data_IF_906845042896
#
_entry.id   IF_906845042896
#
_cell.length_a   1.000
_cell.length_b   1.000
_cell.length_c   1.000
_cell.angle_alpha   90.00
_cell.angle_beta   90.00
_cell.angle_gamma   90.00
#
_symmetry.space_group_name_H-M   'P 1'
#
loop_
_entity.id
_entity.type
_entity.pdbx_description
1 polymer ?
#
# COMPACT_ATOMS: atom_id res chain seq x y z
N UNK A 1 -15.95 -2.41 11.10
CA UNK A 1 -16.12 -1.69 10.32
C UNK A 1 -17.57 -1.67 9.30
N UNK A 2 -18.19 -2.58 9.49
CA UNK A 2 -19.58 -2.63 9.06
C UNK A 2 -20.85 -2.39 10.05
N UNK A 3 -20.91 -0.99 10.87
CA UNK A 3 -22.10 -0.86 12.25
C UNK A 3 -23.19 -0.88 11.65
N UNK A 4 -24.43 -1.59 12.27
CA UNK A 4 -25.48 -1.84 11.76
C UNK A 4 -26.23 -0.55 11.16
N UNK A 5 -25.81 0.76 11.42
CA UNK A 5 -26.82 1.72 10.76
C UNK A 5 -26.14 2.67 10.34
N UNK A 6 -24.69 1.55 8.90
CA UNK A 6 -23.88 2.74 8.52
C UNK A 6 -24.05 1.73 7.17
N UNK A 7 -24.59 2.72 5.87
CA UNK A 7 -24.19 2.42 4.50
C UNK A 7 -23.04 2.11 4.00
N UNK A 8 -23.39 1.05 3.28
CA UNK A 8 -22.21 0.25 2.41
C UNK A 8 -21.06 1.17 2.03
N UNK A 9 -19.93 1.17 2.62
CA UNK A 9 -18.68 1.15 2.12
C UNK A 9 -18.31 1.25 1.10
N UNK A 10 -18.71 2.73 -0.11
CA UNK A 10 -17.68 1.78 -1.45
C UNK A 10 -16.73 3.12 -1.45
N UNK A 11 -15.74 2.21 -2.15
CA UNK A 11 -14.10 2.66 -2.64
C UNK A 11 -14.24 2.66 -4.10
N UNK A 12 -13.97 3.99 -5.02
CA UNK A 12 -14.40 4.28 -6.34
C UNK A 12 -13.08 4.78 -6.69
N UNK A 13 -12.83 4.14 -7.90
CA UNK A 13 -11.56 4.71 -8.96
C UNK A 13 -11.52 4.58 -10.03
N UNK A 14 -12.03 5.64 -10.80
CA UNK A 14 -12.97 5.30 -12.22
C UNK A 14 -13.86 3.73 -12.21
N UNK A 15 -13.11 3.16 -12.96
CA UNK A 15 -13.91 1.77 -13.43
C UNK A 15 -13.53 0.90 -12.17
N UNK A 16 -12.63 1.16 -11.51
CA UNK A 16 -12.66 0.08 -10.48
C UNK A 16 -13.47 0.67 -9.45
N UNK A 17 -13.88 -0.50 -8.45
CA UNK A 17 -15.19 -0.40 -7.23
C UNK A 17 -14.86 -1.43 -6.33
N UNK A 18 -14.93 -1.20 -5.29
CA UNK A 18 -14.67 -1.86 -4.25
C UNK A 18 -15.42 -1.51 -3.19
N UNK A 19 -16.52 -2.85 -2.91
CA UNK A 19 -17.98 -2.30 -2.11
C UNK A 19 -17.83 -3.61 -0.91
N UNK A 20 -18.10 -3.15 0.25
CA UNK A 20 -17.86 -3.59 1.63
C UNK A 20 -19.29 -4.47 2.24
N UNK A 21 -19.72 -4.57 1.88
CA UNK A 21 -20.67 -5.66 2.35
C UNK A 21 -21.15 -6.57 3.52
N UNK A 22 -21.85 -6.78 4.49
CA UNK A 22 -22.23 -7.81 5.17
C UNK A 22 -22.31 -8.93 4.88
N UNK A 23 -21.88 -9.81 5.01
CA UNK A 23 -21.87 -11.33 4.47
C UNK A 23 -23.23 -11.92 4.48
N UNK A 24 -24.60 -11.35 4.16
CA UNK A 24 -25.49 -11.48 4.24
C UNK A 24 -26.29 -11.99 2.85
N UNK A 25 -27.26 -12.88 2.80
CA UNK A 25 -27.71 -13.17 1.89
C UNK A 25 -28.71 -12.02 1.08
N UNK A 26 -29.25 -11.41 1.89
CA UNK A 26 -30.25 -10.18 1.38
C UNK A 26 -29.58 -8.77 1.23
N UNK A 27 -28.37 -8.32 1.67
CA UNK A 27 -27.40 -7.56 1.23
C UNK A 27 -26.86 -7.94 -0.20
N UNK A 28 -26.27 -9.23 -0.24
CA UNK A 28 -25.60 -9.52 -1.77
C UNK A 28 -26.61 -9.41 -2.62
N UNK A 29 -28.10 -9.85 -2.57
CA UNK A 29 -29.18 -10.07 -3.12
C UNK A 29 -29.76 -8.15 -3.64
N UNK A 30 -29.53 -7.52 -2.66
CA UNK A 30 -30.13 -5.95 -2.87
C UNK A 30 -28.54 -5.35 -3.71
N UNK A 31 -27.42 -6.01 -3.68
CA UNK A 31 -26.45 -5.27 -3.87
C UNK A 31 -26.20 -5.80 -5.72
N UNK A 32 -26.54 -6.94 -6.08
CA UNK A 32 -26.92 -7.42 -7.50
C UNK A 32 -28.28 -6.93 -8.32
N UNK A 33 -29.38 -6.94 -7.33
CA UNK A 33 -30.69 -5.72 -8.23
C UNK A 33 -30.10 -4.43 -8.84
N UNK A 34 -29.15 -3.99 -7.50
CA UNK A 34 -28.49 -2.47 -8.09
C UNK A 34 -27.95 -1.89 -9.05
N UNK A 35 -27.01 -2.91 -9.04
CA UNK A 35 -25.34 -3.01 -10.09
C UNK A 35 -26.35 -3.77 -11.24
N UNK A 36 -27.41 -4.66 -11.24
CA UNK A 36 -28.21 -5.07 -12.68
C UNK A 36 -29.43 -3.41 -12.95
N UNK A 37 -29.99 -3.36 -12.51
CA UNK A 37 -30.56 -1.33 -12.01
C UNK A 37 -29.65 -0.41 -12.77
N UNK A 38 -28.82 -0.41 -11.91
CA UNK A 38 -27.57 0.67 -12.72
C UNK A 38 -27.16 0.30 -14.04
N UNK A 39 -26.72 -1.16 -14.36
CA UNK A 39 -26.33 -1.67 -15.80
C UNK A 39 -27.85 -0.87 -17.12
N UNK A 40 -28.82 -1.41 -16.30
CA UNK A 40 -30.15 -1.29 -17.36
C UNK A 40 -30.21 0.39 -17.71
N UNK A 41 -30.31 1.56 -16.56
CA UNK A 41 -30.04 2.37 -16.73
C UNK A 41 -29.56 3.38 -17.58
N UNK A 42 -28.13 2.78 -17.66
CA UNK A 42 -26.61 3.66 -17.83
C UNK A 42 -26.38 3.20 -19.21
N UNK A 43 -26.62 1.72 -19.66
CA UNK A 43 -26.20 0.59 -20.34
C UNK A 43 -24.99 0.08 -20.39
N UNK A 44 -24.10 0.73 -19.17
CA UNK A 44 -22.92 0.24 -19.06
C UNK A 44 -22.77 -1.39 -18.38
N UNK A 45 -22.08 -2.08 -18.59
CA UNK A 45 -21.84 -4.09 -18.11
C UNK A 45 -21.26 -4.14 -17.24
N UNK A 46 -21.51 -4.73 -16.25
CA UNK A 46 -20.51 -4.95 -15.20
C UNK A 46 -19.63 -6.34 -15.92
N UNK A 47 -18.50 -5.99 -15.53
CA UNK A 47 -17.66 -7.60 -16.12
C UNK A 47 -17.65 -8.28 -14.82
N UNK A 48 -18.53 -9.01 -14.58
CA UNK A 48 -18.79 -10.08 -13.66
C UNK A 48 -17.41 -10.87 -13.57
N UNK A 49 -16.92 -11.45 -15.00
CA UNK A 49 -15.11 -12.30 -15.04
C UNK A 49 -14.32 -11.75 -13.91
N UNK A 50 -14.41 -10.42 -14.66
CA UNK A 50 -13.05 -10.31 -13.83
C UNK A 50 -13.47 -9.44 -12.21
N UNK A 51 -15.01 -9.31 -12.12
CA UNK A 51 -14.77 -9.09 -10.53
C UNK A 51 -15.00 -10.39 -9.76
N UNK A 52 -14.66 -9.62 -8.59
CA UNK A 52 -13.88 -10.93 -7.75
C UNK A 52 -14.73 -10.56 -6.07
N UNK A 53 -15.01 -11.45 -5.49
CA UNK A 53 -16.05 -11.65 -4.31
C UNK A 53 -15.24 -12.40 -3.42
N UNK A 54 -14.29 -11.77 -2.24
CA UNK A 54 -13.71 -11.82 -1.24
C UNK A 54 -14.75 -12.19 0.37
N UNK A 55 -14.38 -13.21 0.28
CA UNK A 55 -14.92 -13.30 1.89
C UNK A 55 -13.97 -12.75 3.20
N UNK A 56 -14.53 -12.69 4.12
CA UNK A 56 -14.16 -12.44 5.48
C UNK A 56 -14.55 -12.93 6.54
N UNK A 57 -14.10 -13.77 7.21
CA UNK A 57 -14.83 -14.34 8.07
C UNK A 57 -15.96 -15.28 8.09
N UNK A 58 -15.96 -16.04 7.40
CA UNK A 58 -16.92 -16.39 6.72
C UNK A 58 -17.00 -17.92 6.52
N UNK A 59 -18.04 -19.00 6.58
CA UNK A 59 -17.92 -20.35 6.56
C UNK A 59 -18.72 -20.31 4.95
N UNK A 60 -17.79 -21.82 4.54
CA UNK A 60 -17.86 -22.00 3.29
C UNK A 60 -19.10 -22.27 2.21
N UNK A 61 -20.19 -22.73 3.18
CA UNK A 61 -21.76 -22.46 3.01
C UNK A 61 -21.98 -21.50 2.50
N UNK A 62 -21.87 -20.39 3.77
CA UNK A 62 -22.48 -18.89 3.21
C UNK A 62 -21.54 -18.60 2.00
N UNK A 63 -20.47 -18.66 1.73
CA UNK A 63 -19.24 -18.19 0.75
C UNK A 63 -20.14 -18.52 -0.32
N UNK A 64 -20.37 -19.87 -0.77
CA UNK A 64 -21.09 -20.28 -1.43
C UNK A 64 -22.50 -20.08 -2.27
N UNK A 65 -23.11 -19.59 -1.26
CA UNK A 65 -24.81 -18.84 -1.30
C UNK A 65 -24.19 -17.81 -1.62
N UNK A 66 -23.38 -16.75 -1.22
CA UNK A 66 -22.80 -15.27 -1.50
C UNK A 66 -22.51 -15.54 -3.05
N UNK A 67 -21.56 -16.35 -3.36
CA UNK A 67 -21.22 -15.83 -4.75
C UNK A 67 -22.08 -16.08 -6.16
N UNK A 68 -23.01 -17.30 -5.69
CA UNK A 68 -24.15 -17.98 -6.52
C UNK A 68 -25.03 -16.33 -6.39
N UNK A 69 -25.57 -15.63 -5.45
CA UNK A 69 -26.09 -14.63 -6.12
C UNK A 69 -25.13 -13.25 -6.52
N UNK A 70 -24.17 -13.04 -5.86
CA UNK A 70 -23.34 -12.34 -7.29
C UNK A 70 -23.31 -12.50 -8.65
N UNK A 71 -22.54 -13.74 -8.22
CA UNK A 71 -22.37 -13.85 -9.63
C UNK A 71 -20.40 -13.77 -10.39
N UNK A 72 -20.16 -13.29 -8.68
CA UNK A 72 -18.54 -13.11 -9.06
C UNK A 72 -17.76 -14.32 -9.22
N UNK A 73 -16.39 -14.26 -9.58
CA UNK A 73 -15.74 -15.32 -9.49
C UNK A 73 -15.21 -15.24 -7.94
N UNK A 74 -14.51 -16.12 -6.85
CA UNK A 74 -14.12 -16.25 -6.15
C UNK A 74 -12.98 -15.69 -5.42
N UNK A 75 -12.44 -15.17 -4.88
CA UNK A 75 -11.20 -15.00 -4.26
C UNK A 75 -10.93 -14.86 -3.19
N UNK A 76 -9.14 -15.04 -2.57
CA UNK A 76 -8.74 -14.77 -1.63
C UNK A 76 -8.00 -13.78 -0.81
N UNK A 77 -8.09 -13.88 0.40
CA UNK A 77 -7.03 -12.42 1.32
C UNK A 77 -5.80 -13.70 1.26
N UNK A 78 -4.35 -12.54 0.98
CA UNK A 78 -3.59 -11.88 0.27
C UNK A 78 -3.85 -11.15 -0.93
N UNK A 79 -4.48 -12.33 -1.96
CA UNK A 79 -3.77 -12.17 -3.24
C UNK A 79 -4.77 -11.53 -3.95
N UNK A 80 -5.74 -11.21 -3.67
CA UNK A 80 -6.85 -10.34 -4.37
C UNK A 80 -5.96 -8.37 -4.02
N UNK A 81 -5.93 -7.87 -5.41
CA UNK A 81 -5.48 -6.34 -5.38
C UNK A 81 -6.61 -5.47 -5.26
N UNK A 82 -6.69 -4.08 -5.23
CA UNK A 82 -7.41 -3.12 -5.64
C UNK A 82 -6.07 -1.74 -6.14
N UNK A 83 -6.34 -1.45 -7.15
CA UNK A 83 -5.43 -0.58 -7.94
C UNK A 83 -3.83 -1.11 -7.71
N UNK A 84 -3.61 -2.34 -7.67
CA UNK A 84 -2.24 -2.81 -7.34
C UNK A 84 -1.68 -2.81 -6.26
N UNK A 85 -2.33 -2.71 -4.91
CA UNK A 85 -1.98 -3.06 -3.82
C UNK A 85 -2.74 -4.11 -3.00
N UNK A 86 -1.92 -5.18 -2.49
CA UNK A 86 -2.74 -6.33 -1.80
C UNK A 86 -3.58 -5.60 -0.65
N UNK A 87 -4.80 -6.38 -1.12
CA UNK A 87 -5.42 -6.34 0.32
C UNK A 87 -4.96 -7.32 1.40
N UNK A 88 -5.03 -7.37 2.58
CA UNK A 88 -4.84 -8.04 3.72
C UNK A 88 -5.75 -7.61 5.13
N UNK A 89 -6.26 -8.46 5.71
CA UNK A 89 -6.13 -8.51 7.11
C UNK A 89 -5.53 -8.51 7.75
N UNK A 90 -4.22 -8.60 7.54
CA UNK A 90 -3.02 -9.49 8.58
C UNK A 90 -1.53 -8.96 8.15
N UNK A 91 -0.28 -8.88 8.47
CA UNK A 91 0.58 -8.36 8.16
C UNK A 91 1.32 -9.31 6.88
N UNK A 92 1.23 -8.03 6.29
CA UNK A 92 1.91 -8.24 4.57
C UNK A 92 2.79 -9.40 4.60
N UNK A 93 3.16 -10.59 4.44
CA UNK A 93 4.56 -11.44 4.12
C UNK A 93 5.29 -11.07 3.11
N UNK A 94 6.43 -11.75 2.71
CA UNK A 94 7.33 -11.43 2.09
C UNK A 94 7.18 -11.74 0.53
N UNK A 95 6.29 -13.11 0.47
CA UNK A 95 5.98 -13.31 -0.79
C UNK A 95 5.06 -12.59 -1.39
N UNK A 96 4.20 -12.18 -1.01
CA UNK A 96 3.18 -10.52 -1.63
C UNK A 96 3.48 -9.90 -2.94
N UNK A 97 4.75 -9.54 -2.62
CA UNK A 97 5.76 -9.20 -3.32
C UNK A 97 6.69 -9.78 -3.94
N UNK A 98 6.66 -10.97 -4.35
CA UNK A 98 7.10 -11.66 -5.40
C UNK A 98 6.78 -11.27 -6.83
N UNK A 99 5.37 -10.91 -6.94
CA UNK A 99 5.05 -10.13 -8.57
C UNK A 99 5.60 -8.89 -8.66
N UNK A 100 5.88 -8.02 -7.80
CA UNK A 100 6.52 -6.61 -7.65
C UNK A 100 7.91 -6.84 -8.17
N UNK A 101 8.81 -8.04 -7.05
CA UNK A 101 9.76 -8.67 -7.60
C UNK A 101 10.05 -9.08 -9.05
N UNK A 102 9.04 -9.70 -9.29
CA UNK A 102 9.27 -10.75 -10.70
C UNK A 102 9.03 -9.23 -11.78
N UNK A 103 8.34 -8.08 -11.78
CA UNK A 103 8.14 -7.22 -12.31
C UNK A 103 8.94 -6.43 -12.40
N UNK A 104 10.25 -6.20 -11.56
CA UNK A 104 11.34 -5.62 -11.43
C UNK A 104 12.40 -6.20 -12.48
N UNK A 105 12.52 -7.64 -11.87
CA UNK A 105 13.55 -8.57 -12.50
C UNK A 105 12.95 -8.62 -13.95
N UNK A 106 12.32 -8.53 -14.56
CA UNK A 106 11.46 -8.07 -16.16
C UNK A 106 12.02 -6.96 -16.60
N UNK A 107 12.00 -6.17 -15.61
CA UNK A 107 12.58 -4.37 -16.18
C UNK A 107 14.17 -4.72 -16.22
N UNK A 108 14.85 -5.62 -15.42
CA UNK A 108 15.71 -5.57 -15.60
C UNK A 108 16.54 -6.19 -16.70
N UNK A 109 15.92 -7.56 -16.98
CA UNK A 109 16.36 -8.07 -18.40
C UNK A 109 16.53 -7.47 -19.15
N UNK A 110 15.40 -6.26 -19.56
CA UNK A 110 14.67 -5.85 -20.78
C UNK A 110 16.10 -4.90 -20.75
N UNK A 111 16.30 -4.01 -20.01
CA UNK A 111 17.89 -3.13 -19.85
C UNK A 111 19.08 -3.64 -19.63
N UNK A 112 19.49 -4.55 -19.52
CA UNK A 112 20.72 -5.36 -19.83
C UNK A 112 20.94 -5.48 -21.10
N UNK A 113 20.48 -5.69 -22.10
CA UNK A 113 20.85 -5.97 -23.62
C UNK A 113 21.04 -4.45 -24.22
N UNK A 114 20.22 -3.59 -23.77
CA UNK A 114 20.25 -2.13 -23.99
C UNK A 114 20.98 -0.94 -23.49
N UNK A 115 21.88 -1.47 -22.61
CA UNK A 115 22.26 -0.18 -21.35
C UNK A 115 23.69 -1.11 -21.00
N UNK A 116 24.58 -0.41 -21.41
CA UNK A 116 25.86 -0.62 -20.71
C UNK A 116 27.43 0.24 -19.63
N UNK A 117 26.05 1.29 -19.88
CA UNK A 117 27.23 2.55 -18.81
C UNK A 117 26.43 2.52 -17.34
N UNK A 118 27.01 2.59 -16.48
CA UNK A 118 26.72 2.79 -14.54
C UNK A 118 25.88 3.52 -14.58
N UNK A 119 26.40 4.68 -14.93
CA UNK A 119 25.45 5.87 -15.34
C UNK A 119 23.89 5.70 -15.77
N UNK A 120 23.65 5.02 -16.91
CA UNK A 120 22.75 5.46 -17.38
C UNK A 120 21.70 4.16 -16.07
N UNK A 121 22.55 3.17 -15.98
CA UNK A 121 21.86 2.33 -14.89
C UNK A 121 21.10 2.74 -13.53
N UNK A 122 21.86 3.83 -12.88
CA UNK A 122 21.72 4.56 -11.71
C UNK A 122 20.61 5.78 -12.19
N UNK A 123 20.64 6.22 -13.28
CA UNK A 123 19.46 7.13 -13.51
C UNK A 123 17.93 5.93 -13.38
N UNK A 124 17.73 4.62 -14.61
CA UNK A 124 17.05 3.61 -14.48
C UNK A 124 16.33 3.74 -13.31
N UNK A 125 17.18 2.90 -12.22
CA UNK A 125 16.91 2.95 -10.86
C UNK A 125 16.37 3.76 -10.07
N UNK A 126 16.57 5.11 -10.19
CA UNK A 126 16.05 6.29 -9.74
C UNK A 126 14.93 6.27 -10.88
N UNK A 127 15.02 6.58 -11.42
CA UNK A 127 13.56 7.00 -12.16
C UNK A 127 12.53 5.98 -12.93
N UNK A 128 13.05 4.84 -12.62
CA UNK A 128 11.80 3.54 -12.65
C UNK A 128 11.53 2.62 -11.24
N UNK A 129 12.66 1.84 -11.64
CA UNK A 129 12.62 1.41 -10.40
C UNK A 129 11.92 1.91 -8.89
N UNK A 130 12.48 2.84 -8.12
CA UNK A 130 12.37 3.59 -7.13
C UNK A 130 10.66 4.25 -7.13
N UNK A 131 10.59 4.61 -8.62
CA UNK A 131 9.21 6.03 -8.77
C UNK A 131 8.11 4.29 -8.61
N UNK A 132 8.57 3.32 -9.25
CA UNK A 132 7.57 2.28 -8.86
C UNK A 132 7.10 1.68 -7.72
N UNK A 133 8.28 1.18 -7.06
CA UNK A 133 8.33 0.91 -5.76
C UNK A 133 7.60 2.31 -4.61
N UNK A 134 7.87 3.27 -5.19
CA UNK A 134 7.20 4.52 -4.33
C UNK A 134 5.54 4.42 -3.87
N UNK A 135 4.86 4.21 -4.88
CA UNK A 135 3.55 3.63 -4.88
C UNK A 135 3.00 2.66 -3.65
N UNK A 136 3.67 1.61 -3.85
CA UNK A 136 3.56 0.89 -3.02
C UNK A 136 4.28 1.30 -1.53
N UNK A 137 5.11 1.80 -1.25
CA UNK A 137 5.56 2.08 -0.21
C UNK A 137 4.90 3.04 0.52
N UNK A 138 4.25 3.71 -0.11
CA UNK A 138 3.46 4.97 0.37
C UNK A 138 2.00 4.41 0.78
N UNK A 139 2.14 3.30 0.64
CA UNK A 139 0.53 2.69 1.56
C UNK A 139 1.08 1.50 2.50
N UNK A 140 2.06 0.67 2.33
CA UNK A 140 2.66 -0.59 2.88
C UNK A 140 3.16 0.19 3.83
N UNK A 141 4.19 -0.42 4.68
CA UNK A 141 4.99 -0.92 5.24
C UNK A 141 5.88 -1.93 4.72
N UNK A 142 7.20 -1.74 4.08
CA UNK A 142 7.70 -3.01 3.15
C UNK A 142 8.59 -3.78 3.95
N UNK A 143 8.10 -5.18 4.16
CA UNK A 143 9.13 -6.29 5.28
C UNK A 143 10.36 -5.90 4.57
N UNK A 144 11.17 -6.28 5.93
CA UNK A 144 12.98 -5.92 5.50
C UNK A 144 13.22 -7.31 4.77
N UNK A 145 12.52 -8.18 4.95
CA UNK A 145 12.95 -9.16 3.44
C UNK A 145 13.06 -8.89 2.10
N UNK A 146 11.82 -8.62 1.93
CA UNK A 146 11.17 -7.63 0.82
C UNK A 146 12.45 -6.77 0.54
N UNK A 147 12.59 -6.15 0.96
CA UNK A 147 13.30 -4.50 0.61
C UNK A 147 14.76 -5.16 0.22
N UNK A 148 15.51 -5.84 1.02
CA UNK A 148 16.60 -6.72 1.33
C UNK A 148 16.57 -7.36 -0.44
N UNK A 149 15.70 -8.70 -0.82
CA UNK A 149 15.34 -8.48 -2.27
C UNK A 149 15.62 -7.51 -3.53
N UNK A 150 15.34 -6.51 -2.71
CA UNK A 150 14.94 -5.32 -4.41
C UNK A 150 16.26 -4.82 -4.34
N UNK A 151 16.42 -4.04 -2.92
CA UNK A 151 18.68 -4.16 -3.12
C UNK A 151 19.45 -4.56 -3.36
N UNK A 152 19.77 -5.97 -2.94
CA UNK A 152 19.98 -7.29 -3.86
C UNK A 152 19.81 -6.85 -5.24
N UNK A 153 19.06 -6.87 -6.09
CA UNK A 153 18.61 -6.32 -7.16
C UNK A 153 18.96 -4.91 -7.88
N UNK A 154 18.95 -3.77 -7.27
CA UNK A 154 19.48 -2.15 -7.54
C UNK A 154 20.73 -2.81 -7.69
N UNK A 155 21.35 -3.41 -6.42
CA UNK A 155 23.02 -3.44 -6.58
C UNK A 155 23.21 -4.46 -7.71
N UNK A 156 22.86 -5.62 -8.43
CA UNK A 156 23.30 -6.45 -9.12
C UNK A 156 22.91 -5.64 -10.49
N UNK A 157 22.27 -4.65 -11.09
CA UNK A 157 22.18 -4.05 -11.88
C UNK A 157 23.15 -3.46 -12.29
N UNK A 158 23.38 -2.34 -10.88
CA UNK A 158 24.25 -1.16 -11.11
C UNK A 158 25.75 -1.44 -11.30
N UNK A 159 26.00 -2.79 -11.08
CA UNK A 159 27.56 -3.01 -11.06
C UNK A 159 27.61 -3.79 -11.63
N UNK A 160 27.05 -5.01 -12.10
CA UNK A 160 27.04 -6.16 -12.94
C UNK A 160 26.28 -6.27 -13.83
N UNK A 161 25.55 -5.41 -14.60
CA UNK A 161 24.04 -5.59 -15.67
C UNK A 161 23.72 -7.25 -15.34
N UNK A 162 23.11 -7.58 -13.85
CA UNK A 162 22.70 -8.88 -14.07
C UNK A 162 21.90 -9.01 -13.06
N UNK A 163 20.73 -9.55 -12.78
CA UNK A 163 19.77 -9.84 -12.09
C UNK A 163 19.91 -10.00 -10.47
N UNK A 164 21.24 -10.96 -10.27
CA UNK A 164 21.61 -11.54 -9.12
C UNK A 164 23.63 -11.14 -9.24
N UNK A 165 24.04 -9.88 -8.07
CA UNK A 165 25.44 -9.73 -7.87
C UNK A 165 26.04 -10.98 -7.40
N UNK A 166 26.36 -11.83 -7.92
CA UNK A 166 27.76 -13.04 -7.19
C UNK A 166 28.52 -12.14 -6.37
N UNK A 167 28.53 -12.95 -5.13
CA UNK A 167 28.77 -12.13 -3.57
C UNK A 167 30.12 -11.24 -3.51
N UNK A 168 30.79 -11.13 -5.01
CA UNK A 168 32.17 -10.64 -4.75
C UNK A 168 32.39 -9.32 -5.82
N UNK A 169 32.99 -8.41 -5.52
CA UNK A 169 33.02 -6.86 -6.42
C UNK A 169 32.09 -6.03 -6.82
N UNK A 170 31.42 -5.86 -5.84
CA UNK A 170 31.15 -3.99 -5.89
C UNK A 170 32.24 -3.12 -5.68
N UNK A 171 31.87 -2.22 -6.53
CA UNK A 171 33.41 -1.09 -6.52
C UNK A 171 32.97 -0.08 -4.79
N UNK A 172 31.88 -0.21 -4.36
CA UNK A 172 31.70 1.12 -3.49
C UNK A 172 30.38 -0.04 -2.77
N UNK A 173 31.28 0.13 -1.51
CA UNK A 173 29.62 -0.28 -0.24
C UNK A 173 28.59 0.55 -0.26
N UNK A 174 27.56 -0.62 -0.80
CA UNK A 174 25.94 0.10 -1.11
C UNK A 174 25.80 1.10 -0.02
N UNK A 175 26.07 1.00 1.19
CA UNK A 175 25.71 2.06 2.56
C UNK A 175 25.83 3.50 1.87
N UNK A 176 27.13 3.65 1.13
CA UNK A 176 28.23 4.58 0.33
C UNK A 176 27.50 5.04 -0.49
N UNK A 177 26.55 4.12 -1.27
CA UNK A 177 25.67 4.25 -2.62
C UNK A 177 24.58 5.11 -2.43
N UNK A 178 23.53 5.01 -1.26
CA UNK A 178 22.40 5.60 -1.01
C UNK A 178 22.94 6.60 -0.28
N UNK A 179 24.11 7.10 -0.19
CA UNK A 179 24.84 8.55 0.62
C UNK A 179 24.03 9.59 -0.84
N UNK A 180 24.00 10.91 -0.36
CA UNK A 180 23.59 11.91 -1.35
C UNK A 180 25.29 12.15 -1.78
N UNK A 181 25.05 13.09 -2.82
CA UNK A 181 26.39 12.90 -4.12
C UNK A 181 27.33 14.24 -3.00
N UNK A 182 26.89 15.05 -2.08
CA UNK A 182 28.01 15.71 -1.09
C UNK A 182 28.34 15.39 -0.45
N UNK A 183 27.72 13.92 -0.27
CA UNK A 183 28.94 13.17 0.85
C UNK A 183 29.54 11.93 0.14
N UNK A 184 29.75 12.20 -1.26
CA UNK A 184 30.37 11.03 -2.25
C UNK A 184 29.48 10.32 -2.31
N UNK A 185 28.50 10.01 -2.27
CA UNK A 185 27.71 8.69 -2.79
C UNK A 185 26.75 9.65 -3.80
N UNK A 186 25.74 8.23 -4.44
CA UNK A 186 25.39 8.27 -5.46
C UNK A 186 23.96 8.43 -5.69
N UNK A 187 23.53 8.91 -4.58
CA UNK A 187 21.84 9.58 -4.78
C UNK A 187 20.62 8.62 -5.10
N UNK A 188 21.40 7.13 -4.72
CA UNK A 188 20.28 6.15 -4.45
C UNK A 188 19.26 6.01 -3.33
N UNK A 189 18.14 5.78 -3.30
CA UNK A 189 17.54 6.24 -2.12
C UNK A 189 17.58 4.85 -1.46
N UNK A 190 17.59 5.01 0.11
CA UNK A 190 17.36 3.96 1.02
C UNK A 190 16.21 3.48 0.66
N UNK A 191 15.74 1.96 0.14
CA UNK A 191 14.22 1.84 -0.02
C UNK A 191 13.54 1.66 1.97
N UNK A 192 14.26 1.46 2.87
CA UNK A 192 13.78 1.08 4.03
C UNK A 192 13.47 2.52 4.89
N UNK A 193 14.56 3.60 5.07
CA UNK A 193 14.27 4.83 5.37
C UNK A 193 13.70 5.74 4.53
N UNK A 194 13.19 5.22 3.21
CA UNK A 194 12.22 6.01 2.32
C UNK A 194 10.97 5.53 2.48
N UNK A 195 10.58 3.98 2.50
CA UNK A 195 9.62 3.92 3.51
C UNK A 195 9.17 4.56 4.42
N UNK A 196 9.65 4.44 5.24
CA UNK A 196 9.87 5.13 6.89
C UNK A 196 9.24 6.41 6.46
N UNK A 197 9.65 7.60 5.41
CA UNK A 197 9.59 8.71 5.36
C UNK A 197 8.16 8.94 4.87
N UNK A 198 7.55 8.19 3.92
CA UNK A 198 6.28 7.77 3.33
C UNK A 198 5.30 8.02 4.38
N UNK A 199 5.52 6.76 5.16
CA UNK A 199 5.07 6.54 6.21
C UNK A 199 4.37 7.31 7.28
N UNK A 200 5.64 7.97 7.56
CA UNK A 200 5.76 9.73 8.25
C UNK A 200 4.54 10.71 7.44
N UNK A 201 4.62 10.96 6.24
CA UNK A 201 4.36 11.60 5.15
C UNK A 201 2.42 10.93 5.39
N UNK A 202 2.14 10.04 5.16
CA UNK A 202 0.90 9.40 5.62
C UNK A 202 0.19 9.59 6.75
N UNK A 203 0.86 9.81 8.35
CA UNK A 203 0.73 10.14 9.39
C UNK A 203 0.43 11.93 9.39
N UNK A 204 1.10 12.50 8.81
CA UNK A 204 1.11 13.98 8.76
C UNK A 204 -0.23 14.28 7.81
N UNK A 205 -0.53 14.08 6.87
CA UNK A 205 -1.77 14.00 6.00
C UNK A 205 -3.07 13.81 7.41
N UNK A 206 -3.34 12.64 8.04
CA UNK A 206 -3.80 12.63 8.83
C UNK A 206 -4.29 13.70 9.49
N UNK A 207 -2.98 14.56 10.23
CA UNK A 207 -3.15 15.48 11.08
C UNK A 207 -3.72 16.59 9.92
N UNK A 208 -2.82 17.31 8.97
CA UNK A 208 -3.64 18.37 8.09
C UNK A 208 -4.77 18.25 7.16
N UNK A 209 -4.80 16.85 6.39
CA UNK A 209 -6.01 17.26 5.74
C UNK A 209 -7.72 16.79 6.67
N UNK A 210 -7.94 18.31 6.69
CA UNK A 210 -9.35 18.00 7.63
C UNK A 210 -11.05 17.60 6.51
N UNK A 211 -10.28 17.77 5.37
CA UNK A 211 -11.50 17.25 4.18
C UNK A 211 -10.99 15.69 3.12
N UNK A 212 -10.37 15.44 3.65
CA UNK A 212 -10.26 13.69 3.52
C UNK A 212 -11.17 12.58 4.05
N UNK A 213 -11.67 12.05 3.16
CA UNK A 213 -12.88 10.87 3.59
C UNK A 213 -11.81 9.90 4.53
N UNK A 214 -10.85 9.36 3.80
CA UNK A 214 -10.22 8.80 4.73
C UNK A 214 -9.94 9.64 6.26
N UNK A 215 -9.27 10.47 6.15
CA UNK A 215 -9.07 11.25 7.80
C UNK A 215 -10.44 11.61 8.31
N UNK A 216 -10.97 11.93 8.34
CA UNK A 216 -12.45 11.89 8.50
C UNK A 216 -12.97 10.97 8.94
N UNK A 217 -13.12 9.43 8.34
CA UNK A 217 -13.35 8.08 9.07
C UNK A 217 -12.26 8.17 10.09
N UNK A 218 -11.38 7.93 9.72
CA UNK A 218 -10.03 7.77 10.96
C UNK A 218 -10.12 8.48 12.06
N UNK A 219 -10.40 9.63 12.21
CA UNK A 219 -10.82 10.75 13.33
C UNK A 219 -12.12 10.22 13.93
N UNK A 220 -13.19 10.04 13.48
CA UNK A 220 -14.48 9.03 13.71
C UNK A 220 -13.97 7.66 14.53
N UNK A 221 -13.15 6.94 14.20
CA UNK A 221 -12.85 5.88 14.78
C UNK A 221 -11.17 5.89 15.51
N UNK A 222 -10.39 6.96 15.69
CA UNK A 222 -8.58 6.57 16.05
C UNK A 222 -9.01 8.08 17.20
N UNK A 223 -8.63 8.00 17.94
CA UNK A 223 -7.60 9.19 18.55
C UNK A 223 -6.59 9.68 17.84
N UNK A 224 -6.40 11.01 17.30
CA UNK A 224 -5.31 10.78 16.31
C UNK A 224 -4.06 11.02 17.30
N UNK A 225 -4.29 11.85 18.72
CA UNK A 225 -2.91 12.01 19.06
C UNK A 225 -2.48 10.91 19.74
N UNK A 226 -2.91 9.65 19.96
CA UNK A 226 -2.30 8.78 20.50
C UNK A 226 -2.04 7.56 19.06
N UNK A 227 -2.46 7.92 18.54
CA UNK A 227 -3.26 6.68 17.25
C UNK A 227 -3.31 5.75 17.82
N UNK A 228 -4.68 5.96 19.05
CA UNK A 228 -4.89 4.46 19.48
C UNK A 228 -6.45 4.89 18.78
N UNK A 229 -6.38 3.44 18.21
CA UNK A 229 -8.04 3.70 17.38
C UNK A 229 -8.92 1.71 18.16
N UNK A 230 -9.93 1.74 18.02
CA UNK A 230 -10.94 0.68 17.61
C UNK A 230 -10.78 -0.29 16.57
N UNK A 231 -9.56 0.32 15.28
CA UNK A 231 -9.52 -0.25 14.29
C UNK A 231 -8.46 -1.15 14.35
N UNK A 232 -8.90 -2.40 14.57
CA UNK A 232 -7.54 -3.63 15.18
C UNK A 232 -6.61 -4.15 13.41
N UNK A 233 -5.98 -3.33 13.21
CA UNK A 233 -4.66 -3.86 12.02
C UNK A 233 -3.12 -3.82 12.49
N UNK A 234 -2.28 -4.85 11.38
CA UNK A 234 -0.81 -4.24 11.53
C UNK A 234 -0.43 -3.80 11.03
N UNK A 235 -1.10 -2.55 10.18
CA UNK A 235 -0.94 -1.33 9.67
C UNK A 235 -0.53 -0.36 10.55
N UNK A 236 -1.60 -0.35 11.59
CA UNK A 236 -2.59 0.78 12.14
C UNK A 236 -1.12 0.52 13.33
N UNK A 237 -0.82 -0.58 14.09
CA UNK A 237 0.32 -0.66 14.85
C UNK A 237 1.63 0.01 14.37
N UNK A 238 1.70 -0.55 12.71
CA UNK A 238 3.01 0.18 12.06
C UNK A 238 2.85 1.68 12.60
N UNK A 239 1.80 2.64 11.90
CA UNK A 239 2.06 3.87 12.14
C UNK A 239 1.88 4.42 13.43
N UNK A 240 1.54 3.31 14.49
CA UNK A 240 1.60 4.03 15.79
C UNK A 240 3.09 3.91 15.98
N UNK A 241 3.79 3.13 15.46
CA UNK A 241 5.35 3.16 16.07
C UNK A 241 6.13 4.35 15.62
N UNK A 242 5.79 4.86 14.58
CA UNK A 242 6.28 5.85 13.88
C UNK A 242 6.18 7.27 14.32
N UNK A 243 5.04 7.11 15.09
CA UNK A 243 4.60 8.41 15.73
C UNK A 243 5.57 9.12 16.95
N UNK A 244 6.54 8.35 17.62
CA UNK A 244 7.38 9.39 18.52
C UNK A 244 8.40 9.93 17.41
N UNK A 245 9.22 9.17 16.32
CA UNK A 245 9.79 9.58 15.24
C UNK A 245 8.86 10.99 14.64
N UNK A 246 8.06 11.38 14.48
CA UNK A 246 5.95 11.71 13.68
C UNK A 246 6.97 13.27 14.63
N UNK A 247 6.96 12.74 15.59
CA UNK A 247 6.48 14.22 16.84
C UNK A 247 7.95 15.06 16.96
N UNK A 248 9.00 14.09 17.15
CA UNK A 248 10.78 14.25 17.18
C UNK A 248 11.08 15.34 16.03
N UNK A 249 10.44 15.49 14.50
CA UNK A 249 10.65 16.01 13.22
C UNK A 249 9.15 16.96 13.21
N UNK A 250 8.22 17.41 13.80
CA UNK A 250 7.17 18.02 13.65
C UNK A 250 6.44 18.94 15.03
N UNK A 251 6.17 20.15 14.31
CA UNK A 251 6.15 20.86 15.62
C UNK A 251 4.20 21.20 15.69
N UNK A 252 3.72 21.44 16.54
CA UNK A 252 2.13 21.23 17.13
C UNK A 252 2.29 23.54 17.54
N UNK A 253 1.42 23.98 16.63
CA UNK A 253 0.72 24.95 17.63
C UNK A 253 -0.67 25.16 18.08
N UNK A 254 -0.52 25.26 19.57
CA UNK A 254 -1.97 24.92 20.11
C UNK A 254 -3.09 26.05 19.89
N UNK A 255 -4.45 26.29 19.31
CA UNK A 255 -5.55 27.25 19.18
C UNK A 255 -6.05 26.96 20.08
N UNK A 256 -7.38 26.21 19.69
CA UNK A 256 -8.78 25.84 20.75
C UNK A 256 -8.79 24.50 20.64
N UNK A 257 -7.63 23.34 20.89
CA UNK A 257 -7.85 22.26 21.17
C UNK A 257 -8.66 21.18 20.61
N UNK A 258 -9.48 21.47 19.64
CA UNK A 258 -10.09 20.54 19.13
C UNK A 258 -9.56 19.70 17.81
N UNK A 259 -8.05 20.13 17.25
CA UNK A 259 -7.69 19.08 16.81
C UNK A 259 -6.24 18.34 17.09
N UNK A 260 -5.70 19.30 18.07
CA UNK A 260 -4.16 19.07 18.63
C UNK A 260 -4.57 18.71 20.44
N UNK A 261 -4.16 18.03 20.82
CA UNK A 261 -4.22 17.60 22.30
C UNK A 261 -2.45 18.07 22.67
N UNK A 262 -2.90 19.03 23.89
CA UNK A 262 -1.85 19.73 24.27
C UNK A 262 -0.22 18.43 25.03
N UNK A 263 -1.52 17.44 26.03
CA UNK A 263 -0.62 16.79 26.78
C UNK A 263 0.22 15.54 25.82
N UNK A 264 -0.61 15.42 24.53
CA UNK A 264 0.20 13.96 23.66
C UNK A 264 1.12 14.68 23.05
N UNK A 265 0.61 16.16 22.12
CA UNK A 265 1.59 16.40 20.70
C UNK A 265 2.10 17.73 21.36
N UNK A 266 2.08 18.36 22.36
CA UNK A 266 2.75 19.21 23.03
C UNK A 266 4.20 19.17 23.58
N UNK A 267 3.93 17.89 24.32
CA UNK A 267 4.91 17.31 25.67
C UNK A 267 6.01 16.56 24.70
#
# INVERSE_FOLDING_TARGET
PLSANQTCTVLQYADDTLILLKGQRDDASRLKSSLDLFSSLTGLKINFNKSVTVPMHMSDNHIQQITSYVGCRLGDFPQTTYLGLFLSPTKLRIQLFSPTIAKIDQYLAGWQSSLQNPMGHLILINSVLDSHLNYIMSVVQLPKGAGHKLNQRRRGFLWFSKDVAPGARCLVPWDTVLGSKSVGGLSIQDLMLFNTCLQLKLIHRLYTSYCSSYGVRVRCHACLASLTSDLPGPQWASLRSLLPIYRAISTCEVYDGKSTSFWYDVL
#
